data_IF_266924440710
#
_entry.id   IF_266924440710
#
_cell.length_a   1.000
_cell.length_b   1.000
_cell.length_c   1.000
_cell.angle_alpha   90.00
_cell.angle_beta   90.00
_cell.angle_gamma   90.00
#
_symmetry.space_group_name_H-M   'P 1'
#
loop_
_entity.id
_entity.type
_entity.pdbx_description
1 polymer ?
#
# COMPACT_ATOMS: atom_id res chain seq x y z
N UNK A 1 11.20 8.88 -0.76
CA UNK A 1 11.66 7.80 -1.25
C UNK A 1 10.39 7.08 -2.64
N UNK A 2 10.86 7.27 -3.63
CA UNK A 2 9.94 6.88 -4.61
C UNK A 2 9.59 5.27 -4.67
N UNK A 3 8.07 5.18 -4.66
CA UNK A 3 7.42 3.54 -4.87
C UNK A 3 7.81 3.41 -6.35
N UNK A 4 8.64 2.33 -6.13
CA UNK A 4 9.44 1.03 -7.24
C UNK A 4 8.57 0.17 -7.85
N UNK A 5 7.71 -0.38 -9.02
CA UNK A 5 7.68 -1.21 -9.42
C UNK A 5 8.48 -2.44 -9.43
N UNK A 6 7.93 -3.47 -8.69
CA UNK A 6 8.36 -5.03 -8.52
C UNK A 6 9.00 -4.97 -6.92
N UNK A 7 9.33 -3.80 -6.10
CA UNK A 7 9.68 -3.31 -4.84
C UNK A 7 8.31 -3.68 -4.13
N UNK A 8 9.21 -4.89 -2.81
CA UNK A 8 7.94 -4.85 -1.73
C UNK A 8 8.67 -3.66 -0.39
N UNK A 9 7.45 -3.28 0.03
CA UNK A 9 7.43 -2.52 1.57
C UNK A 9 6.79 -3.08 2.37
N UNK A 10 7.34 -2.67 3.64
CA UNK A 10 6.90 -3.51 4.52
C UNK A 10 6.45 -2.57 5.84
N UNK A 11 5.32 -2.82 6.90
CA UNK A 11 5.18 -1.84 7.92
C UNK A 11 5.53 -2.36 8.88
N UNK A 12 5.71 -1.37 10.29
CA UNK A 12 5.84 -1.96 11.49
C UNK A 12 4.87 -2.95 11.90
N UNK A 13 3.76 -3.25 11.33
CA UNK A 13 2.98 -4.61 11.89
C UNK A 13 3.61 -5.76 10.97
N UNK A 14 4.29 -5.62 10.15
CA UNK A 14 4.65 -6.93 9.55
C UNK A 14 3.76 -6.84 7.94
N UNK A 15 2.66 -6.08 7.92
CA UNK A 15 1.90 -5.74 6.45
C UNK A 15 2.88 -5.62 4.88
N UNK A 16 2.91 -5.93 4.28
CA UNK A 16 3.72 -6.43 3.26
C UNK A 16 3.48 -5.77 2.15
N UNK A 17 3.67 -5.18 1.18
CA UNK A 17 3.58 -4.60 -0.13
C UNK A 17 4.02 -4.94 -1.33
N UNK A 18 3.75 -5.01 -2.64
CA UNK A 18 4.36 -5.09 -3.73
C UNK A 18 3.86 -4.18 -4.66
N UNK A 19 4.19 -3.07 -4.78
CA UNK A 19 4.15 -2.06 -6.07
C UNK A 19 4.30 -2.74 -7.48
N UNK A 20 3.00 -2.50 -7.61
CA UNK A 20 2.43 -3.12 -9.42
C UNK A 20 2.59 -1.78 -10.04
N UNK A 21 2.25 -0.71 -9.80
CA UNK A 21 2.51 0.80 -10.30
C UNK A 21 3.10 1.29 -9.45
N UNK A 22 3.99 2.32 -10.02
CA UNK A 22 5.04 3.11 -9.26
C UNK A 22 4.77 4.94 -9.90
N UNK A 23 5.75 5.14 -8.70
CA UNK A 23 5.35 6.81 -8.89
C UNK A 23 6.53 7.44 -7.84
N UNK A 24 6.28 8.99 -7.94
CA UNK A 24 7.76 9.57 -7.21
C UNK A 24 7.58 9.74 -5.77
N UNK A 25 6.06 9.24 -5.21
CA UNK A 25 6.30 9.75 -4.07
C UNK A 25 6.68 8.96 -2.64
N UNK A 26 5.80 8.83 -2.03
CA UNK A 26 6.28 8.16 -0.42
C UNK A 26 5.26 7.31 -0.30
N UNK A 27 5.21 6.03 0.26
CA UNK A 27 3.96 4.83 0.86
C UNK A 27 4.43 5.57 2.23
N UNK A 28 3.33 5.43 2.69
CA UNK A 28 3.19 5.71 4.22
C UNK A 28 2.44 4.80 4.94
N UNK A 29 2.61 4.47 6.25
CA UNK A 29 1.79 4.28 7.40
C UNK A 29 1.29 5.60 8.11
N UNK A 30 0.31 5.73 7.89
CA UNK A 30 -0.30 7.23 8.84
C UNK A 30 1.08 8.24 8.32
N UNK A 31 1.57 8.66 8.85
CA UNK A 31 2.45 9.90 9.08
C UNK A 31 4.14 8.89 8.75
N UNK A 32 4.19 7.52 8.91
CA UNK A 32 5.69 6.90 8.59
C UNK A 32 5.42 6.48 7.42
N UNK A 33 6.66 6.72 7.03
CA UNK A 33 7.15 6.09 5.59
C UNK A 33 7.44 4.58 5.95
N UNK A 34 6.66 3.87 4.88
CA UNK A 34 7.20 2.33 4.83
C UNK A 34 8.54 2.21 4.34
N UNK A 35 9.38 1.01 5.07
CA UNK A 35 10.44 0.64 4.66
C UNK A 35 10.71 0.11 3.87
N UNK A 36 11.66 -0.54 2.69
CA UNK A 36 11.61 -1.98 1.92
C UNK A 36 11.90 -2.93 2.68
N UNK A 37 11.25 -4.00 2.02
CA UNK A 37 11.17 -5.14 2.48
C UNK A 37 12.49 -5.28 3.34
N UNK A 38 13.59 -5.29 2.09
CA UNK A 38 15.15 -5.55 2.74
C UNK A 38 16.08 -4.62 3.75
N UNK A 39 15.06 -3.55 4.01
CA UNK A 39 15.86 -3.12 4.95
C UNK A 39 14.91 -3.18 6.19
N UNK A 40 14.23 -3.97 6.70
CA UNK A 40 13.60 -4.62 7.83
C UNK A 40 12.35 -3.51 8.07
N UNK A 41 11.23 -3.65 9.25
CA UNK A 41 10.04 -2.92 9.13
C UNK A 41 10.18 -2.05 9.99
N UNK A 42 9.61 -0.66 9.78
CA UNK A 42 9.63 0.68 10.67
C UNK A 42 10.15 0.37 12.37
N UNK A 43 10.12 1.19 12.74
CA UNK A 43 10.12 0.61 14.45
C UNK A 43 8.79 0.90 14.94
N UNK A 44 8.34 1.73 14.39
CA UNK A 44 6.58 2.36 14.94
C UNK A 44 5.94 2.57 13.42
N UNK A 45 4.13 2.14 13.58
CA UNK A 45 3.42 3.11 12.39
C UNK A 45 2.14 3.52 13.26
N UNK A 46 1.27 3.68 12.37
CA UNK A 46 0.43 4.01 12.85
C UNK A 46 -0.57 3.56 13.76
N UNK A 47 -0.58 2.41 13.48
CA UNK A 47 -1.24 1.15 14.82
C UNK A 47 -3.06 1.35 13.91
N UNK A 48 -3.03 1.71 13.35
CA UNK A 48 -4.33 1.80 12.86
C UNK A 48 -4.40 1.54 11.26
N UNK A 49 -6.55 0.74 10.97
CA UNK A 49 -6.13 0.36 9.40
C UNK A 49 -5.82 -1.19 9.33
N UNK A 50 -5.82 -1.13 7.87
CA UNK A 50 -6.08 -2.77 7.78
C UNK A 50 -5.57 -2.79 5.99
N UNK A 51 -4.54 -3.91 5.96
CA UNK A 51 -4.68 -4.20 4.54
C UNK A 51 -4.92 -5.63 4.11
N UNK A 52 -5.57 -6.07 3.47
CA UNK A 52 -6.24 -7.44 3.08
C UNK A 52 -5.41 -8.24 2.49
N UNK A 53 -4.71 -9.61 2.33
CA UNK A 53 -4.19 -10.34 1.38
C UNK A 53 -4.77 -10.46 0.21
N UNK A 54 -4.31 -10.33 -0.85
CA UNK A 54 -3.94 -10.11 -2.05
C UNK A 54 -5.17 -9.31 -2.69
N UNK A 55 -5.70 -7.94 -1.97
CA UNK A 55 -6.25 -6.95 -2.39
C UNK A 55 -4.88 -5.79 -2.90
N UNK A 56 -5.19 -5.29 -3.88
CA UNK A 56 -5.12 -3.87 -4.69
C UNK A 56 -5.68 -2.81 -4.20
N UNK A 57 -4.44 -1.90 -3.76
CA UNK A 57 -4.75 -0.52 -3.41
C UNK A 57 -4.11 1.01 -3.97
N UNK A 58 -4.99 1.39 -4.80
CA UNK A 58 -4.43 2.93 -5.84
C UNK A 58 -4.62 4.08 -4.52
N UNK A 59 -3.55 5.00 -5.30
CA UNK A 59 -3.32 6.56 -4.91
C UNK A 59 -4.85 6.76 -5.69
N UNK A 60 -5.04 8.76 -5.05
CA UNK A 60 -6.59 8.63 -5.56
C UNK A 60 -6.51 9.04 -6.70
N UNK A 61 -5.31 9.47 -7.22
CA UNK A 61 -4.97 9.52 -8.99
C UNK A 61 -5.37 8.55 -9.63
N UNK A 62 -4.75 7.36 -9.33
CA UNK A 62 -4.43 6.09 -9.89
C UNK A 62 -3.30 5.76 -10.01
N UNK A 63 -2.39 6.71 -9.90
CA UNK A 63 -0.80 6.83 -10.44
C UNK A 63 0.22 5.57 -9.50
N UNK A 64 -0.70 5.25 -8.69
CA UNK A 64 0.52 4.29 -8.01
C UNK A 64 -0.32 3.15 -7.43
N UNK A 65 0.14 1.81 -7.67
CA UNK A 65 -0.85 0.99 -7.17
C UNK A 65 0.16 -0.44 -6.07
N UNK A 66 -0.18 -0.94 -5.03
CA UNK A 66 -0.07 -1.36 -4.26
C UNK A 66 -0.61 -2.84 -3.82
N UNK A 67 0.01 -3.83 -4.32
CA UNK A 67 -0.93 -5.63 -3.87
C UNK A 67 -0.28 -5.92 -2.74
N UNK A 68 -1.42 -6.24 -2.09
CA UNK A 68 -0.87 -6.90 -0.62
C UNK A 68 -0.72 -8.00 -0.52
N UNK A 69 0.55 -8.44 -0.18
CA UNK A 69 1.37 -9.99 -0.25
C UNK A 69 1.19 -10.60 0.90
N UNK A 70 0.96 -9.52 2.36
CA UNK A 70 0.73 -9.83 3.49
C UNK A 70 0.08 -9.13 4.44
N UNK A 71 -1.05 -9.55 5.05
CA UNK A 71 -2.20 -8.56 5.75
C UNK A 71 -1.68 -8.29 7.04
N UNK A 72 -2.27 -6.89 7.69
CA UNK A 72 -1.38 -6.61 8.88
C UNK A 72 -2.27 -5.29 8.91
N UNK A 73 -1.94 -4.40 10.04
CA UNK A 73 -2.79 -2.99 10.50
C UNK A 73 -1.84 -2.15 9.81
N UNK A 74 -2.22 -1.32 8.83
CA UNK A 74 -1.31 -0.59 7.86
C UNK A 74 -2.50 0.50 7.71
N UNK A 75 -2.16 1.70 7.80
CA UNK A 75 -3.05 3.33 7.46
C UNK A 75 -2.09 3.94 6.29
N UNK A 76 -2.60 2.91 5.06
CA UNK A 76 -1.97 2.76 4.15
C UNK A 76 -1.93 3.80 3.29
N UNK A 77 -0.86 4.96 3.30
CA UNK A 77 -1.13 6.27 2.42
C UNK A 77 0.06 6.60 1.68
N UNK A 78 -0.24 7.50 0.28
CA UNK A 78 0.85 8.03 -0.55
C UNK A 78 0.83 9.34 -0.69
N UNK A 79 1.96 9.70 -0.53
CA UNK A 79 2.02 11.47 0.27
C UNK A 79 1.19 11.66 0.51
N UNK A 80 0.90 11.10 2.04
CA UNK A 80 -0.12 11.80 2.91
C UNK A 80 -1.64 11.55 2.85
N UNK A 81 -1.83 11.03 1.27
CA UNK A 81 -3.13 10.84 1.02
C UNK A 81 -3.64 9.49 1.04
N UNK A 82 -4.57 9.41 1.61
CA UNK A 82 -4.99 7.83 1.76
C UNK A 82 -5.46 6.74 0.27
N UNK A 83 -4.53 5.31 0.59
CA UNK A 83 -5.00 4.54 -0.63
C UNK A 83 -5.88 4.12 -0.81
N UNK A 84 -6.74 3.83 -2.07
CA UNK A 84 -7.71 3.22 -1.37
C UNK A 84 -7.99 1.76 -2.11
N UNK A 85 -8.73 0.70 -1.58
CA UNK A 85 -8.80 -0.41 -1.78
C UNK A 85 -9.34 0.13 -3.19
N UNK A 86 -8.80 -0.99 -4.68
CA UNK A 86 -9.36 -1.12 -6.01
C UNK A 86 -9.97 -2.39 -5.45
N UNK A 87 -11.75 -2.08 -6.06
CA UNK A 87 -12.52 -3.00 -6.47
C UNK A 87 -12.09 -3.80 -7.89
N UNK A 88 -12.14 -4.70 -8.36
CA UNK A 88 -12.65 -5.41 -9.80
C UNK A 88 -13.62 -5.30 -9.98
N UNK A 89 -13.48 -4.23 -11.56
CA UNK A 89 -14.59 -3.70 -11.41
C UNK A 89 -15.90 -4.73 -11.95
N UNK A 90 -16.77 -5.04 -10.98
CA UNK A 90 -18.13 -5.71 -11.77
C UNK A 90 -18.55 -5.22 -12.88
N UNK A 91 -18.27 -5.49 -14.40
CA UNK A 91 -19.64 -5.08 -14.95
C UNK A 91 -20.90 -5.60 -14.44
N UNK A 92 -21.58 -4.10 -14.73
CA UNK A 92 -22.86 -4.04 -14.26
C UNK A 92 -23.15 -5.75 -15.38
N UNK A 93 -23.91 -6.64 -14.62
CA UNK A 93 -24.88 -7.72 -15.23
C UNK A 93 -25.43 -7.15 -16.12
N UNK A 94 -25.37 -7.93 -17.26
CA UNK A 94 -26.06 -7.34 -18.79
C UNK A 94 -27.34 -8.08 -18.03
N UNK A 95 -27.83 -8.44 -17.62
CA UNK A 95 -29.12 -8.96 -17.26
C UNK A 95 -29.92 -7.79 -16.30
#
# INVERSE_FOLDING_TARGET
MAAQVGKRYIAASGAELIITKGGDGTLQDGDTPLNMKEDGPPAAGAGTGEVVLGKRYASADGAVEALCIKPGALDLRYNGAPMELMQPKVLPSAD
#
